data_IF_033392691728
#
_entry.id   IF_033392691728
#
_cell.length_a   1.000
_cell.length_b   1.000
_cell.length_c   1.000
_cell.angle_alpha   90.00
_cell.angle_beta   90.00
_cell.angle_gamma   90.00
#
_symmetry.space_group_name_H-M   'P 1'
#
loop_
_entity.id
_entity.type
_entity.pdbx_description
1 polymer ?
#
# COMPACT_ATOMS: atom_id res chain seq x y z
N UNK A 1 12.77 -17.29 -1.68
CA UNK A 1 11.70 -16.72 -2.46
C UNK A 1 10.73 -15.60 -2.06
N UNK A 2 10.07 -14.78 -3.14
CA UNK A 2 9.90 -13.41 -3.22
C UNK A 2 8.14 -13.63 -2.58
N UNK A 3 7.84 -14.45 -2.47
CA UNK A 3 6.32 -14.54 -1.89
C UNK A 3 6.37 -14.52 0.00
N UNK A 4 7.48 -15.22 0.77
CA UNK A 4 7.56 -15.49 2.05
C UNK A 4 8.15 -14.04 2.35
N UNK A 5 9.17 -13.25 1.61
CA UNK A 5 9.79 -12.17 1.94
C UNK A 5 8.65 -11.17 1.55
N UNK A 6 7.07 -11.67 0.81
CA UNK A 6 6.44 -10.36 0.58
C UNK A 6 4.87 -10.29 2.02
N UNK A 7 4.84 -11.71 2.53
CA UNK A 7 4.18 -11.86 3.42
C UNK A 7 4.93 -11.05 4.91
N UNK A 8 6.17 -11.73 5.12
CA UNK A 8 7.13 -11.29 6.34
C UNK A 8 7.19 -9.45 6.42
N UNK A 9 7.44 -9.10 5.16
CA UNK A 9 7.71 -7.19 5.10
C UNK A 9 5.91 -6.69 4.97
N UNK A 10 5.07 -7.29 4.84
CA UNK A 10 3.58 -7.01 4.75
C UNK A 10 3.25 -7.25 6.09
N UNK A 11 3.70 -7.85 7.00
CA UNK A 11 3.14 -8.53 8.10
C UNK A 11 4.11 -7.79 9.57
N UNK A 12 5.14 -6.94 9.03
CA UNK A 12 5.92 -6.27 9.69
C UNK A 12 5.34 -4.80 9.81
N UNK A 13 5.09 -4.44 8.67
CA UNK A 13 4.28 -2.89 8.16
C UNK A 13 3.47 -2.75 8.97
N UNK A 14 2.39 -3.88 8.93
CA UNK A 14 0.92 -4.18 9.60
C UNK A 14 1.36 -3.99 11.19
N UNK A 15 2.65 -4.39 12.01
CA UNK A 15 2.63 -4.52 13.29
C UNK A 15 3.49 -2.75 13.36
N UNK A 16 3.63 -2.15 12.45
CA UNK A 16 4.89 -0.98 12.96
C UNK A 16 3.72 0.25 13.21
N UNK A 17 2.49 -0.02 12.38
CA UNK A 17 1.22 0.69 11.90
C UNK A 17 0.40 0.57 13.50
N UNK A 18 0.84 -0.64 13.90
CA UNK A 18 -0.27 -1.21 15.01
C UNK A 18 0.54 -0.44 16.68
N UNK A 19 1.96 -0.49 15.87
CA UNK A 19 2.50 -0.23 17.26
C UNK A 19 2.79 1.88 17.23
N UNK A 20 2.43 2.38 16.24
CA UNK A 20 2.50 4.01 15.96
C UNK A 20 0.96 4.24 16.22
N UNK A 21 0.11 2.72 16.98
CA UNK A 21 -1.23 3.36 17.55
C UNK A 21 -1.81 4.18 16.52
N UNK A 22 -1.73 3.70 14.88
CA UNK A 22 -2.83 3.52 13.69
C UNK A 22 -3.50 2.74 13.21
N UNK A 23 -3.06 1.21 14.07
CA UNK A 23 -4.09 -0.07 13.77
C UNK A 23 -4.46 -0.29 15.47
N UNK A 24 -5.86 -1.42 15.71
CA UNK A 24 -5.92 -2.01 16.56
C UNK A 24 -4.60 -2.50 17.15
N UNK A 25 -4.40 -2.49 18.49
CA UNK A 25 -3.37 -3.00 19.37
C UNK A 25 -3.50 -4.88 19.54
N UNK A 26 -4.63 -5.48 18.91
CA UNK A 26 -4.14 -6.82 18.46
C UNK A 26 -2.79 -7.11 17.45
N UNK A 27 -2.94 -6.13 16.60
CA UNK A 27 -1.93 -6.29 15.55
C UNK A 27 -0.06 -6.62 16.18
N UNK A 28 -0.31 -5.82 17.17
CA UNK A 28 1.17 -5.64 18.27
C UNK A 28 1.52 -6.91 18.78
N UNK A 29 0.85 -7.81 19.07
CA UNK A 29 0.82 -8.90 19.54
C UNK A 29 2.15 -10.00 18.62
N UNK A 30 3.28 -10.29 19.17
CA UNK A 30 4.12 -11.33 19.07
C UNK A 30 4.11 -12.58 19.07
N UNK A 31 4.94 -13.51 18.73
CA UNK A 31 4.56 -14.69 18.97
C UNK A 31 6.52 -15.14 19.51
N UNK A 32 6.39 -16.67 20.32
CA UNK A 32 7.82 -16.68 20.81
C UNK A 32 8.92 -16.62 20.00
N UNK A 33 9.10 -16.59 18.64
CA UNK A 33 9.78 -16.45 17.65
C UNK A 33 10.04 -15.01 17.03
N UNK A 34 9.39 -14.00 17.76
CA UNK A 34 9.62 -12.62 17.25
C UNK A 34 8.62 -12.58 16.07
N UNK A 35 7.98 -13.02 15.78
CA UNK A 35 6.95 -12.74 14.40
C UNK A 35 5.69 -12.63 14.71
N UNK A 36 5.02 -11.58 14.51
CA UNK A 36 3.58 -10.36 14.59
C UNK A 36 2.61 -11.89 14.31
N UNK A 37 2.13 -12.71 15.26
CA UNK A 37 1.17 -13.44 14.48
C UNK A 37 0.12 -13.11 13.59
N UNK A 38 -1.17 -12.30 14.24
CA UNK A 38 -2.12 -11.56 13.81
C UNK A 38 -2.13 -10.92 12.73
N UNK A 39 -0.88 -10.02 12.49
CA UNK A 39 -0.56 -9.81 10.85
C UNK A 39 0.22 -11.43 10.09
N UNK A 40 0.61 -12.29 10.55
CA UNK A 40 0.60 -13.08 9.58
C UNK A 40 -0.26 -13.90 9.29
N UNK A 41 -1.03 -14.19 10.28
CA UNK A 41 -2.72 -15.13 9.93
C UNK A 41 -3.70 -13.66 8.84
N UNK A 42 -3.91 -12.58 9.39
CA UNK A 42 -4.49 -11.73 8.31
C UNK A 42 -3.86 -11.92 6.45
N UNK A 43 -2.75 -11.57 6.74
CA UNK A 43 -1.86 -11.68 5.21
C UNK A 43 -2.28 -13.16 4.76
N UNK A 44 -1.85 -14.70 5.50
CA UNK A 44 -2.08 -15.71 5.07
C UNK A 44 -3.88 -15.97 4.63
N UNK A 45 -4.94 -15.29 5.84
CA UNK A 45 -5.91 -15.64 5.36
C UNK A 45 -6.90 -14.71 4.17
N UNK A 46 -6.03 -13.80 3.50
CA UNK A 46 -6.25 -12.78 3.13
C UNK A 46 -6.48 -13.31 1.30
N UNK A 47 -4.60 -14.28 1.25
CA UNK A 47 -4.37 -15.23 0.23
C UNK A 47 -5.77 -16.53 0.05
N UNK A 48 -5.54 -16.92 1.29
CA UNK A 48 -6.57 -17.85 1.36
C UNK A 48 -7.58 -17.81 0.84
N UNK A 49 -8.20 -16.60 1.38
CA UNK A 49 -9.80 -16.19 0.78
C UNK A 49 -9.54 -16.47 -0.75
N UNK A 50 -8.69 -15.40 -1.21
CA UNK A 50 -8.32 -15.31 -2.47
C UNK A 50 -8.30 -16.62 -3.37
N UNK A 51 -7.57 -17.53 -3.14
CA UNK A 51 -7.80 -18.96 -3.63
C UNK A 51 -9.16 -19.73 -3.40
N UNK A 52 -9.81 -19.73 -2.41
CA UNK A 52 -11.21 -20.21 -1.91
C UNK A 52 -12.00 -19.42 -3.20
N UNK A 53 -12.21 -18.21 -3.23
CA UNK A 53 -12.98 -17.43 -4.45
C UNK A 53 -12.40 -17.29 -5.98
N UNK A 54 -11.07 -18.15 -6.33
CA UNK A 54 -10.72 -18.41 -7.37
C UNK A 54 -11.51 -19.81 -8.33
N UNK A 55 -11.80 -20.59 -6.70
CA UNK A 55 -11.49 -21.95 -7.29
C UNK A 55 -13.49 -22.20 -7.18
N UNK A 56 -14.05 -21.22 -6.15
CA UNK A 56 -15.75 -21.12 -6.21
C UNK A 56 -16.15 -20.09 -7.12
N UNK A 57 -15.57 -18.92 -7.52
CA UNK A 57 -16.69 -18.33 -8.01
C UNK A 57 -16.82 -18.58 -9.43
N UNK A 58 -16.23 -19.22 -10.09
CA UNK A 58 -16.51 -20.43 -11.71
C UNK A 58 -17.91 -20.88 -11.38
N UNK A 59 -17.75 -21.51 -10.39
CA UNK A 59 -19.63 -22.35 -10.16
C UNK A 59 -20.61 -21.64 -10.14
N UNK A 60 -20.57 -20.32 -9.25
CA UNK A 60 -21.68 -19.36 -9.15
C UNK A 60 -21.39 -18.08 -10.06
N UNK A 61 -20.90 -17.95 -10.92
CA UNK A 61 -20.62 -17.16 -12.46
C UNK A 61 -19.91 -17.49 -13.14
N UNK A 62 -20.28 -18.14 -14.04
CA UNK A 62 -19.13 -18.32 -15.40
C UNK A 62 -18.72 -17.48 -16.43
N UNK A 63 -19.21 -16.24 -16.36
CA UNK A 63 -19.10 -14.86 -17.41
C UNK A 63 -17.81 -14.29 -16.05
N UNK A 64 -17.76 -14.52 -15.32
CA UNK A 64 -16.69 -13.99 -14.49
C UNK A 64 -15.46 -14.58 -15.04
N UNK A 65 -14.74 -13.86 -16.04
CA UNK A 65 -13.17 -13.91 -16.92
C UNK A 65 -11.95 -14.47 -15.35
N UNK A 66 -11.20 -15.23 -15.21
CA UNK A 66 -10.08 -15.66 -14.61
C UNK A 66 -10.40 -14.84 -12.91
N UNK A 67 -11.00 -15.06 -12.27
CA UNK A 67 -10.68 -14.24 -10.85
C UNK A 67 -9.51 -13.56 -10.41
N UNK A 68 -8.07 -14.67 -10.68
CA UNK A 68 -7.19 -13.69 -10.54
C UNK A 68 -6.64 -12.69 -11.46
N UNK A 69 -6.80 -13.01 -12.79
CA UNK A 69 -6.42 -11.38 -13.46
C UNK A 69 -7.23 -10.44 -13.36
N UNK A 70 -8.80 -10.63 -12.62
CA UNK A 70 -9.26 -9.60 -11.46
C UNK A 70 -8.81 -8.83 -10.69
N UNK A 71 -8.51 -9.48 -9.55
CA UNK A 71 -7.64 -9.12 -8.56
C UNK A 71 -6.46 -9.14 -8.81
N UNK A 72 -5.73 -9.89 -9.51
CA UNK A 72 -4.40 -9.14 -10.11
C UNK A 72 -4.02 -7.68 -11.05
N UNK A 73 -5.27 -7.33 -11.72
CA UNK A 73 -4.91 -6.35 -12.16
C UNK A 73 -5.69 -5.09 -11.35
N UNK A 74 -6.82 -5.69 -10.94
CA UNK A 74 -6.91 -4.47 -9.51
C UNK A 74 -5.96 -4.43 -8.28
N UNK A 75 -5.44 -5.14 -7.95
CA UNK A 75 -3.95 -4.33 -7.55
C UNK A 75 -3.04 -3.74 -7.79
N UNK A 76 -2.57 -3.23 -9.48
CA UNK A 76 -2.13 -2.06 -10.03
C UNK A 76 -1.74 -1.00 -9.12
N UNK A 77 -3.62 -0.63 -8.92
CA UNK A 77 -4.00 0.79 -8.66
C UNK A 77 -3.26 1.08 -7.50
N UNK A 78 -4.08 0.11 -6.10
CA UNK A 78 -3.02 0.53 -4.42
C UNK A 78 -1.83 0.26 -4.89
N UNK A 79 -0.89 -0.83 -5.97
CA UNK A 79 0.40 -0.79 -5.57
C UNK A 79 1.05 0.45 -6.06
N UNK A 80 0.52 1.17 -7.16
CA UNK A 80 0.87 2.66 -7.72
C UNK A 80 1.34 3.37 -6.44
N UNK A 81 0.32 3.43 -5.61
CA UNK A 81 -0.05 4.64 -4.36
C UNK A 81 1.63 4.80 -3.57
N UNK A 82 1.80 3.27 -3.31
CA UNK A 82 3.67 3.72 -2.57
C UNK A 82 4.23 4.60 -3.18
N UNK A 83 4.50 4.29 -4.73
CA UNK A 83 5.71 5.27 -5.43
C UNK A 83 5.46 6.54 -5.74
N UNK A 84 3.99 7.05 -5.37
CA UNK A 84 3.66 8.57 -5.88
C UNK A 84 3.83 9.17 -4.24
N UNK A 85 3.61 8.55 -3.33
CA UNK A 85 3.93 8.62 -2.24
C UNK A 85 5.35 8.75 -2.18
N UNK A 86 6.16 7.89 -2.29
CA UNK A 86 7.85 8.02 -2.15
C UNK A 86 8.09 9.25 -2.97
N UNK A 87 7.60 9.43 -4.19
CA UNK A 87 8.53 10.80 -5.22
C UNK A 87 7.65 11.60 -4.43
N UNK A 88 6.52 12.39 -4.00
CA UNK A 88 6.08 13.79 -3.57
C UNK A 88 6.40 13.15 -1.89
N UNK A 89 6.70 12.47 -1.35
CA UNK A 89 7.76 12.66 0.07
C UNK A 89 9.16 13.29 -0.42
N UNK A 90 9.75 12.59 -1.25
CA UNK A 90 11.28 12.78 -1.88
C UNK A 90 11.56 14.65 -2.33
N UNK A 91 10.38 14.95 -2.54
CA UNK A 91 10.30 16.43 -3.44
C UNK A 91 10.34 17.32 -2.36
N UNK A 92 9.12 17.07 -1.54
CA UNK A 92 8.59 17.37 -0.66
C UNK A 92 10.00 17.79 0.57
N UNK A 93 10.81 16.48 0.75
CA UNK A 93 11.79 16.59 1.49
C UNK A 93 12.82 17.46 1.05
N UNK A 94 13.28 17.14 -0.15
CA UNK A 94 14.34 18.53 -0.70
C UNK A 94 13.97 19.48 -0.45
N UNK A 95 12.69 20.23 -0.50
CA UNK A 95 12.12 21.59 -0.76
C UNK A 95 12.46 22.04 1.19
N UNK A 96 11.86 21.23 1.79
CA UNK A 96 12.31 21.62 3.24
C UNK A 96 13.66 21.71 3.71
N UNK A 97 14.72 20.31 3.50
CA UNK A 97 15.75 20.15 4.25
C UNK A 97 17.07 21.10 2.89
N UNK A 98 16.60 21.96 2.33
CA UNK A 98 17.71 23.05 0.69
C UNK A 98 18.48 22.81 1.32
N UNK A 99 18.41 23.03 2.44
CA UNK A 99 20.21 24.15 3.01
C UNK A 99 20.89 23.06 3.56
N UNK A 100 20.57 21.65 4.12
CA UNK A 100 20.72 20.42 4.61
C UNK A 100 21.21 19.26 3.28
N UNK A 101 21.08 19.08 2.32
CA UNK A 101 20.86 18.57 1.35
C UNK A 101 22.41 18.64 -0.10
N UNK A 102 23.31 19.98 0.35
CA UNK A 102 24.34 20.02 0.03
C UNK A 102 25.50 18.88 0.33
N UNK A 103 25.18 18.75 1.57
CA UNK A 103 25.99 17.72 2.54
C UNK A 103 26.01 16.64 2.36
N UNK A 104 24.33 16.11 1.85
CA UNK A 104 23.86 14.88 2.36
C UNK A 104 24.75 13.55 1.68
N UNK A 105 24.68 12.77 2.32
CA UNK A 105 25.70 11.94 1.84
C UNK A 105 25.24 10.67 0.61
N UNK A 106 23.97 10.98 0.02
CA UNK A 106 23.19 10.22 -0.44
C UNK A 106 22.42 11.26 -1.40
N UNK A 107 23.01 11.60 -2.67
CA UNK A 107 22.38 12.35 -3.56
C UNK A 107 21.98 11.59 -5.22
N UNK A 108 21.40 11.83 -5.26
CA UNK A 108 20.22 10.94 -5.99
C UNK A 108 20.52 11.77 -7.68
N UNK A 109 21.03 10.93 -8.69
CA UNK A 109 21.44 11.72 -9.55
C UNK A 109 20.28 12.28 -10.58
N UNK A 110 20.52 13.52 -10.94
CA UNK A 110 19.09 14.13 -12.00
C UNK A 110 17.94 14.73 -10.74
N UNK A 111 18.33 14.70 -9.85
CA UNK A 111 17.28 15.04 -8.94
C UNK A 111 17.15 16.48 -8.81
N UNK A 112 16.27 17.45 -9.00
CA UNK A 112 14.89 16.91 -8.99
C UNK A 112 13.69 16.58 -9.89
N UNK A 113 14.94 16.72 -11.23
CA UNK A 113 13.80 16.29 -12.53
C UNK A 113 13.78 15.08 -12.72
N UNK A 114 14.27 13.98 -12.19
CA UNK A 114 14.08 12.28 -12.57
C UNK A 114 12.55 12.23 -11.73
N UNK A 115 12.26 12.97 -10.39
CA UNK A 115 11.14 12.55 -9.93
C UNK A 115 9.98 13.24 -10.42
N UNK A 116 10.22 14.27 -11.03
CA UNK A 116 8.89 15.21 -11.69
C UNK A 116 8.76 14.36 -13.30
N UNK A 117 9.45 13.69 -13.92
CA UNK A 117 9.50 12.70 -14.87
C UNK A 117 8.96 11.79 -14.11
N UNK A 118 9.20 10.85 -13.40
CA UNK A 118 8.44 9.25 -13.14
C UNK A 118 6.96 9.96 -12.82
N UNK A 119 6.55 10.94 -11.83
CA UNK A 119 5.62 11.19 -11.47
C UNK A 119 4.28 11.15 -13.27
N UNK A 120 5.02 12.11 -13.45
CA UNK A 120 4.32 12.37 -15.47
C UNK A 120 4.18 10.99 -15.82
N UNK A 121 5.15 10.18 -16.03
CA UNK A 121 5.00 8.70 -16.34
C UNK A 121 4.31 8.18 -15.85
N UNK A 122 4.31 7.95 -14.24
CA UNK A 122 3.04 7.35 -13.68
C UNK A 122 1.39 7.58 -14.10
N UNK A 123 1.46 8.88 -13.92
CA UNK A 123 0.15 9.79 -14.48
C UNK A 123 -0.27 9.76 -15.60
N UNK A 124 0.59 9.40 -17.04
CA UNK A 124 0.42 8.69 -18.22
C UNK A 124 0.03 7.45 -18.29
N UNK A 125 0.73 6.28 -17.30
CA UNK A 125 0.50 4.73 -17.32
C UNK A 125 -1.08 5.17 -16.86
N UNK A 126 -1.50 5.83 -15.61
CA UNK A 126 -2.94 6.02 -15.03
C UNK A 126 -3.73 6.19 -16.23
N UNK A 127 -3.32 7.35 -17.11
CA UNK A 127 -4.48 7.46 -18.36
C UNK A 127 -4.69 6.73 -19.71
N UNK A 128 -3.49 5.76 -19.50
CA UNK A 128 -3.58 4.92 -21.29
C UNK A 128 -4.29 3.98 -20.08
N UNK A 129 -4.47 3.22 -19.01
CA UNK A 129 -5.54 2.49 -18.43
C UNK A 129 -6.82 2.86 -18.54
N UNK A 130 -7.17 3.83 -18.52
CA UNK A 130 -8.39 4.53 -18.34
C UNK A 130 -8.98 4.08 -19.95
N UNK A 131 -8.13 4.64 -20.98
CA UNK A 131 -8.76 4.43 -22.13
C UNK A 131 -9.05 2.95 -22.72
N UNK A 132 -8.17 2.04 -22.06
CA UNK A 132 -8.08 0.24 -22.41
C UNK A 132 -9.81 -0.17 -21.51
N UNK A 133 -10.67 -1.06 -22.70
CA UNK A 133 -11.70 -1.05 -21.46
C UNK A 133 -11.29 -2.51 -20.69
N UNK A 134 -10.44 -3.32 -20.87
CA UNK A 134 -9.94 -4.25 -20.23
C UNK A 134 -9.45 -3.93 -18.93
N UNK A 135 -8.35 -2.59 -19.14
CA UNK A 135 -8.47 -2.08 -17.51
C UNK A 135 -9.05 -1.27 -17.01
N UNK A 136 -9.81 -0.98 -17.50
CA UNK A 136 -10.49 0.39 -17.17
C UNK A 136 -11.72 -0.60 -15.74
N UNK A 137 -12.08 -1.47 -15.97
CA UNK A 137 -12.54 -2.30 -15.10
C UNK A 137 -12.22 -2.79 -14.06
N UNK A 138 -10.45 -2.67 -14.33
CA UNK A 138 -9.84 -3.20 -12.77
C UNK A 138 -9.67 -1.67 -12.26
N UNK A 139 -9.30 -0.39 -13.02
CA UNK A 139 -9.48 1.37 -12.77
C UNK A 139 -10.65 1.25 -11.27
N UNK A 140 -11.49 0.76 -12.09
CA UNK A 140 -12.84 0.94 -10.65
C UNK A 140 -12.71 0.63 -10.05
N UNK A 141 -12.18 -1.09 -9.65
CA UNK A 141 -12.12 -1.74 -9.13
C UNK A 141 -11.06 -1.57 -8.10
N UNK A 142 -10.00 -1.49 -8.10
CA UNK A 142 -8.88 -0.50 -7.42
C UNK A 142 -9.10 0.84 -6.89
N UNK A 143 -9.95 1.74 -7.15
CA UNK A 143 -10.44 3.15 -7.42
C UNK A 143 -11.18 2.52 -5.58
N UNK A 144 -12.54 1.42 -6.07
CA UNK A 144 -13.30 1.26 -4.95
C UNK A 144 -12.47 0.62 -3.99
N UNK A 145 -11.62 -0.03 -4.13
CA UNK A 145 -11.19 -0.79 -3.06
C UNK A 145 -10.39 0.64 -2.30
N UNK A 146 -9.46 1.02 -2.73
CA UNK A 146 -9.20 2.45 -2.24
C UNK A 146 -10.00 3.50 -1.53
N UNK A 147 -11.04 3.79 -2.18
CA UNK A 147 -11.99 4.32 -1.09
C UNK A 147 -12.77 3.41 0.11
N UNK A 148 -12.91 2.49 0.30
CA UNK A 148 -13.34 1.51 0.96
C UNK A 148 -11.75 1.58 2.15
N UNK A 149 -10.82 1.38 1.80
CA UNK A 149 -9.52 1.29 2.60
C UNK A 149 -9.53 2.75 3.08
N UNK A 150 -9.76 3.97 2.68
CA UNK A 150 -9.64 5.25 3.16
C UNK A 150 -10.57 5.15 3.77
N UNK A 151 -12.04 5.27 3.56
CA UNK A 151 -13.44 5.28 4.86
C UNK A 151 -12.83 4.63 5.69
N UNK A 152 -12.43 2.70 5.87
CA UNK A 152 -12.12 1.96 7.00
C UNK A 152 -11.37 2.70 8.02
N UNK A 153 -10.24 3.48 7.08
CA UNK A 153 -9.26 4.49 8.24
C UNK A 153 -9.75 5.79 8.84
N UNK A 154 -10.67 6.32 8.09
CA UNK A 154 -11.04 7.35 8.93
C UNK A 154 -12.03 7.02 9.58
N UNK A 155 -13.19 5.90 9.66
CA UNK A 155 -13.95 5.71 10.58
C UNK A 155 -12.44 5.39 11.81
N UNK A 156 -12.01 4.56 11.67
CA UNK A 156 -11.28 3.71 12.66
C UNK A 156 -10.63 5.43 13.39
N UNK A 157 -10.19 6.40 12.81
CA UNK A 157 -9.54 7.69 13.14
C UNK A 157 -10.57 8.69 14.04
N UNK A 158 -12.30 8.42 13.39
CA UNK A 158 -12.98 9.00 14.50
C UNK A 158 -13.77 8.26 15.21
N UNK A 159 -13.35 7.20 15.56
CA UNK A 159 -13.20 6.30 17.35
C UNK A 159 -12.32 6.58 18.05
N UNK A 160 -11.12 7.29 17.47
CA UNK A 160 -9.95 7.45 18.30
C UNK A 160 -10.30 9.20 18.94
N UNK A 161 -10.28 8.98 20.11
CA UNK A 161 -9.82 11.02 21.01
C UNK A 161 -8.14 10.95 20.17
N UNK A 162 -8.65 12.35 19.35
CA UNK A 162 -7.35 13.36 18.92
C UNK A 162 -5.62 12.60 19.29
N UNK A 163 -5.38 12.03 18.91
CA UNK A 163 -3.67 11.87 18.29
C UNK A 163 -2.67 12.49 18.82
N UNK A 164 -2.23 12.98 19.46
CA UNK A 164 -1.31 14.19 20.37
C UNK A 164 0.05 13.85 19.42
N UNK A 165 0.24 14.82 18.77
CA UNK A 165 1.53 14.80 17.83
C UNK A 165 2.62 14.20 18.21
N UNK A 166 3.10 12.94 18.07
CA UNK A 166 4.19 12.23 17.69
C UNK A 166 5.11 12.94 18.15
N UNK A 167 5.72 13.18 19.49
CA UNK A 167 7.06 13.55 20.37
C UNK A 167 8.26 12.91 19.34
N UNK A 168 8.72 13.42 18.10
CA UNK A 168 10.14 12.95 17.76
C UNK A 168 10.85 12.82 19.00
N UNK A 169 10.78 11.41 19.07
CA UNK A 169 12.21 11.29 20.19
C UNK A 169 13.47 11.30 19.24
N UNK A 170 14.15 11.75 19.44
CA UNK A 170 15.64 12.12 19.10
C UNK A 170 16.33 11.21 20.66
N UNK A 171 16.53 9.67 20.24
CA UNK A 171 17.34 9.06 20.74
C UNK A 171 18.31 8.53 20.12
#
# INVERSE_FOLDING_TARGET
SGSNSGIYSASRMLYTLADAKQLPRIFTKLNRHGVPFYPVIAVGGGILLGVILNALLPYIAPAAKNVFVLVYSSSVLPGMVPWIVILVSEIRFRKVHADQMANHPFKMPFAPYSNYLTLIFLAFTLFFMLLNPETSVSLLVGVVFLGLVVLHYLLYQRRKPATQPVKANRQ
#
